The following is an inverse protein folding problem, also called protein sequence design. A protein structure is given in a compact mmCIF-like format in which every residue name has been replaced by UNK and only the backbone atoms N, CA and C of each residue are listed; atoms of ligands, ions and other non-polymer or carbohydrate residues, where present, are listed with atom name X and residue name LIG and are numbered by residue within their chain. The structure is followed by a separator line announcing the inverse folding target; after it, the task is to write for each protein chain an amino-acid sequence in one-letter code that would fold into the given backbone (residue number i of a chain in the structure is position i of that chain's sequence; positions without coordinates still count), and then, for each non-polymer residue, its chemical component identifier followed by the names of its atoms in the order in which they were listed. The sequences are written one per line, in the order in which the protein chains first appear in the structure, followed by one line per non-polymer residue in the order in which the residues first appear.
data_IF_978285046109
#
_entry.id   IF_978285046109
#
_cell.length_a   1.000
_cell.length_b   1.000
_cell.length_c   1.000
_cell.angle_alpha   90.00
_cell.angle_beta   90.00
_cell.angle_gamma   90.00
#
_symmetry.space_group_name_H-M   'P 1'
#
loop_
_entity.id
_entity.type
_entity.pdbx_description
1 polymer ?
#
# COMPACT_ATOMS: atom_id res chain seq x y z
N UNK A 1 -11.98 0.83 27.62
CA UNK A 1 -10.39 1.53 27.04
C UNK A 1 -9.32 0.90 25.35
N UNK A 2 -10.32 -0.33 25.23
CA UNK A 2 -9.61 -0.81 24.02
C UNK A 2 -9.98 0.03 22.65
N UNK A 3 -10.96 1.33 22.96
CA UNK A 3 -11.01 1.99 21.15
C UNK A 3 -9.82 3.15 21.21
N UNK A 4 -9.71 3.62 22.27
CA UNK A 4 -8.53 4.43 21.91
C UNK A 4 -7.01 3.96 21.11
N UNK A 5 -6.54 2.14 21.87
CA UNK A 5 -5.70 1.93 21.53
C UNK A 5 -5.78 1.11 19.79
N UNK A 6 -6.89 0.45 19.44
CA UNK A 6 -7.28 0.62 17.79
C UNK A 6 -6.88 2.12 17.05
N UNK A 7 -7.18 3.01 17.58
CA UNK A 7 -7.07 4.40 17.05
C UNK A 7 -5.98 4.94 16.81
N UNK A 8 -4.70 4.19 17.94
CA UNK A 8 -3.14 4.71 18.16
C UNK A 8 -2.36 3.32 17.01
N UNK A 9 -2.70 1.95 17.32
CA UNK A 9 -2.24 1.33 16.52
C UNK A 9 -2.73 1.69 14.80
N UNK A 10 -3.57 1.94 14.59
CA UNK A 10 -3.82 2.22 13.06
C UNK A 10 -3.06 3.46 12.48
N UNK A 11 -2.82 5.01 13.59
CA UNK A 11 -2.45 6.10 13.18
C UNK A 11 -0.85 5.51 12.78
N UNK A 12 0.12 4.49 13.61
CA UNK A 12 1.04 3.71 13.26
C UNK A 12 1.51 2.66 12.16
N UNK A 13 0.36 2.57 12.07
CA UNK A 13 0.10 1.48 10.92
C UNK A 13 0.05 2.29 9.77
N UNK A 14 -0.46 3.50 9.48
CA UNK A 14 -0.48 4.15 8.30
C UNK A 14 0.99 4.94 8.14
N UNK A 15 1.52 5.16 9.21
CA UNK A 15 3.08 5.74 8.94
C UNK A 15 3.67 4.90 8.59
N UNK A 16 3.71 3.59 9.27
CA UNK A 16 4.71 2.39 8.45
C UNK A 16 4.14 2.49 6.95
N UNK A 17 3.11 2.45 6.61
CA UNK A 17 2.21 1.71 5.39
C UNK A 17 2.78 2.88 4.39
N UNK A 18 2.43 4.21 4.68
CA UNK A 18 3.30 5.39 3.99
C UNK A 18 4.53 5.19 3.56
N UNK A 19 5.49 5.09 4.80
CA UNK A 19 6.74 5.48 4.35
C UNK A 19 7.28 3.98 3.24
N UNK A 20 6.49 2.75 3.85
CA UNK A 20 6.92 1.59 3.07
C UNK A 20 6.37 1.83 1.22
N UNK A 21 5.34 2.44 1.18
CA UNK A 21 4.86 3.07 -0.16
C UNK A 21 5.53 3.94 -0.66
N UNK A 22 6.00 4.96 -0.20
CA UNK A 22 6.94 5.84 -0.77
C UNK A 22 8.05 5.11 -1.50
N UNK A 23 8.95 4.45 -0.56
CA UNK A 23 10.24 3.59 -0.77
C UNK A 23 10.00 3.04 -1.95
N UNK A 24 8.66 2.14 -1.70
CA UNK A 24 8.61 1.27 -3.11
C UNK A 24 8.53 2.23 -4.84
N UNK A 25 7.32 3.23 -4.50
CA UNK A 25 7.69 3.81 -5.74
C UNK A 25 8.67 4.49 -6.12
N UNK A 26 9.60 5.01 -5.04
CA UNK A 26 10.46 6.01 -5.37
C UNK A 26 11.80 5.79 -5.04
N UNK A 27 11.93 4.75 -4.45
CA UNK A 27 12.99 4.22 -4.52
C UNK A 27 13.83 3.22 -5.80
N UNK A 28 12.84 2.90 -6.05
CA UNK A 28 13.79 2.42 -7.45
C UNK A 28 14.21 3.33 -8.65
N UNK A 29 13.15 4.35 -9.09
CA UNK A 29 13.36 5.22 -10.17
C UNK A 29 14.88 6.33 -9.41
N UNK A 30 14.93 6.54 -7.95
CA UNK A 30 15.54 6.98 -7.45
C UNK A 30 17.33 6.61 -7.03
N UNK A 31 16.80 4.90 -7.12
CA UNK A 31 18.33 3.93 -6.78
C UNK A 31 18.72 3.63 -7.97
N UNK A 32 18.08 3.45 -9.46
CA UNK A 32 18.61 2.62 -10.45
C UNK A 32 19.74 3.80 -10.92
N UNK A 33 19.37 4.83 -11.35
CA UNK A 33 20.73 5.66 -11.75
C UNK A 33 21.99 5.47 -10.68
N UNK A 34 21.84 5.40 -9.50
CA UNK A 34 22.80 5.79 -8.66
C UNK A 34 23.67 4.00 -9.50
N UNK A 35 22.99 3.22 -9.53
CA UNK A 35 23.61 1.61 -10.56
C UNK A 35 23.90 1.70 -11.93
N UNK A 36 23.55 2.81 -12.01
CA UNK A 36 23.77 2.81 -13.22
C UNK A 36 22.71 2.18 -14.71
N UNK A 37 22.03 2.04 -14.05
CA UNK A 37 20.69 1.44 -14.97
C UNK A 37 19.64 2.72 -15.09
N UNK A 38 18.93 2.54 -16.04
CA UNK A 38 18.00 2.98 -16.48
C UNK A 38 16.68 3.84 -15.47
N UNK A 39 16.63 4.73 -16.08
CA UNK A 39 15.28 5.42 -14.96
C UNK A 39 14.23 5.18 -15.12
N UNK A 40 14.02 4.51 -16.01
CA UNK A 40 12.73 4.12 -16.88
C UNK A 40 12.41 3.11 -16.49
N UNK A 41 13.29 1.98 -16.31
CA UNK A 41 13.34 0.48 -15.76
C UNK A 41 13.66 0.91 -14.23
N UNK A 42 13.83 2.00 -13.35
CA UNK A 42 13.36 2.06 -12.32
C UNK A 42 11.82 2.51 -12.25
N UNK A 43 11.16 3.38 -12.42
CA UNK A 43 9.60 3.92 -13.01
C UNK A 43 8.82 2.72 -12.98
N UNK A 44 9.01 1.81 -13.88
CA UNK A 44 8.11 0.45 -13.84
C UNK A 44 8.30 -0.51 -12.87
N UNK A 45 9.35 -0.65 -12.41
CA UNK A 45 9.65 -1.33 -11.65
C UNK A 45 9.01 -0.80 -9.67
N UNK A 46 8.87 0.47 -9.81
CA UNK A 46 8.49 1.27 -8.97
C UNK A 46 6.84 1.26 -8.59
N UNK A 47 6.42 1.40 -9.42
CA UNK A 47 5.33 1.56 -10.45
C UNK A 47 4.54 -0.18 -9.99
N UNK A 48 5.34 -0.79 -10.41
CA UNK A 48 4.75 -2.59 -10.32
C UNK A 48 4.80 -3.14 -8.89
N UNK A 49 5.99 -2.40 -8.43
CA UNK A 49 6.63 -2.95 -6.94
C UNK A 49 4.99 -2.15 -5.93
N UNK A 50 5.03 -0.98 -5.70
CA UNK A 50 4.45 0.24 -5.42
C UNK A 50 2.69 -0.40 -5.49
N UNK A 51 2.41 -0.60 -6.34
CA UNK A 51 0.98 -0.63 -6.90
C UNK A 51 0.38 -1.63 -6.45
N UNK A 52 1.57 -2.82 -6.91
CA UNK A 52 0.66 -3.98 -6.50
C UNK A 52 0.36 -4.39 -4.93
N UNK A 53 1.61 -4.04 -4.05
CA UNK A 53 1.65 -3.46 -2.14
C UNK A 53 0.15 -2.61 -2.18
N UNK A 54 0.00 -1.53 -2.40
CA UNK A 54 -0.82 -0.25 -2.89
C UNK A 54 -2.41 -1.54 -3.03
N UNK A 55 -2.71 -2.00 -4.07
CA UNK A 55 -3.44 -3.02 -4.26
C UNK A 55 -4.05 -3.83 -3.30
N UNK A 56 -3.16 -4.94 -2.92
CA UNK A 56 -3.01 -5.63 -1.49
C UNK A 56 -4.13 -5.00 -0.57
N UNK A 57 -3.10 -4.19 -0.15
CA UNK A 57 -3.57 -3.14 0.91
C UNK A 57 -5.34 -2.88 0.87
N UNK A 58 -5.32 -2.20 -0.59
CA UNK A 58 -6.73 -1.54 -0.63
C UNK A 58 -7.87 -3.14 -0.40
N UNK A 59 -7.75 -4.29 -1.23
CA UNK A 59 -8.26 -5.29 -1.44
C UNK A 59 -8.53 -6.03 -0.36
N UNK A 60 -7.69 -6.65 1.09
CA UNK A 60 -7.79 -7.55 1.66
C UNK A 60 -8.41 -6.75 2.96
N UNK A 61 -8.67 -5.66 3.08
CA UNK A 61 -9.73 -5.09 4.07
C UNK A 61 -10.99 -5.56 3.34
N UNK A 62 -11.58 -4.79 1.97
CA UNK A 62 -12.46 -5.43 1.68
C UNK A 62 -13.04 -6.28 1.56
N UNK A 63 -12.00 -7.46 1.32
CA UNK A 63 -12.77 -9.07 0.81
C UNK A 63 -13.02 -9.41 2.53
N UNK A 64 -12.39 -8.40 4.03
CA UNK A 64 -12.87 -9.07 5.67
C UNK A 64 -14.30 -8.48 5.39
N UNK A 65 -14.56 -7.36 5.08
CA UNK A 65 -15.99 -6.99 5.08
C UNK A 65 -16.79 -7.00 4.14
N UNK A 66 -16.62 -7.43 3.36
CA UNK A 66 -17.81 -7.93 2.24
C UNK A 66 -18.97 -9.17 2.88
N UNK A 67 -18.46 -10.07 3.99
CA UNK A 67 -19.30 -10.53 4.04
C UNK A 67 -19.70 -9.95 5.39
N UNK A 68 -19.86 -8.68 6.10
CA UNK A 68 -20.51 -8.57 7.24
C UNK A 68 -21.55 -7.10 6.45
N UNK A 69 -21.43 -6.70 5.22
CA UNK A 69 -21.76 -5.70 4.89
C UNK A 69 -23.09 -6.18 3.58
N UNK A 70 -24.24 -6.05 3.69
CA UNK A 70 -25.38 -6.42 2.16
C UNK A 70 -24.95 -5.58 1.49
N UNK A 71 -24.08 -5.95 0.25
CA UNK A 71 -23.89 -5.29 -0.62
C UNK A 71 -25.39 -4.87 -1.75
N UNK A 72 -25.57 -3.20 -1.86
CA UNK A 72 -26.84 -2.58 -2.10
C UNK A 72 -27.28 -3.53 -3.56
N UNK A 73 -27.97 -4.01 -3.87
CA UNK A 73 -28.32 -5.23 -4.84
C UNK A 73 -28.25 -6.74 -4.30
N UNK A 74 -27.47 -6.95 -3.77
CA UNK A 74 -27.59 -8.62 -3.10
C UNK A 74 -29.09 -9.06 -2.51
N UNK A 75 -30.24 -9.58 -3.75
CA UNK A 75 -31.22 -10.04 -3.67
C UNK A 75 -31.25 -11.49 -2.50
#
# INVERSE_FOLDING_TARGET
MENGVAGVVGTIASIVYQLVTLVLFFGPPLGFPLLGLSEGSGMLVGLLAGGTVALLCTFQPLKLVKGRVSTIGEE
#
